data_IF_231751889301
#
_entry.id   IF_231751889301
#
_cell.length_a   1.000
_cell.length_b   1.000
_cell.length_c   1.000
_cell.angle_alpha   90.00
_cell.angle_beta   90.00
_cell.angle_gamma   90.00
#
_symmetry.space_group_name_H-M   'P 1'
#
loop_
_entity.id
_entity.type
_entity.pdbx_description
1 polymer ?
#
# COMPACT_ATOMS: atom_id res chain seq x y z
N UNK A 1 32.13 -31.98 -12.60
CA UNK A 1 31.63 -30.88 -11.49
C UNK A 1 30.32 -30.46 -12.62
N UNK A 2 28.86 -30.04 -11.35
CA UNK A 2 28.25 -29.77 -11.71
C UNK A 2 27.54 -28.09 -12.01
N UNK A 3 27.50 -27.56 -12.93
CA UNK A 3 27.17 -25.79 -12.92
C UNK A 3 26.46 -25.84 -11.72
N UNK A 4 27.06 -24.69 -10.23
CA UNK A 4 26.13 -24.23 -9.48
C UNK A 4 25.57 -22.87 -9.96
N UNK A 5 23.87 -23.16 -9.44
CA UNK A 5 22.96 -22.50 -9.64
C UNK A 5 23.28 -20.43 -9.87
N UNK A 6 23.19 -20.56 -11.02
CA UNK A 6 22.87 -18.96 -10.72
C UNK A 6 21.92 -18.37 -10.23
N UNK A 7 22.11 -17.74 -9.19
CA UNK A 7 21.14 -17.23 -8.35
C UNK A 7 20.10 -16.00 -9.60
N UNK A 8 19.46 -16.59 -10.06
CA UNK A 8 18.16 -15.39 -10.86
C UNK A 8 17.77 -14.56 -9.78
N UNK A 9 17.92 -13.49 -9.99
CA UNK A 9 17.97 -12.22 -9.39
C UNK A 9 16.27 -12.32 -9.43
N UNK A 10 15.39 -12.14 -8.97
CA UNK A 10 14.11 -12.24 -9.29
C UNK A 10 13.53 -10.66 -9.26
N UNK A 11 13.32 -10.03 -10.46
CA UNK A 11 12.75 -9.14 -10.89
C UNK A 11 11.38 -9.01 -10.27
N UNK A 12 10.73 -9.58 -8.92
CA UNK A 12 9.89 -9.78 -8.12
C UNK A 12 10.17 -8.13 -6.92
N UNK A 13 11.18 -8.08 -6.70
CA UNK A 13 12.11 -7.38 -5.26
C UNK A 13 12.03 -5.80 -6.02
N UNK A 14 12.28 -5.73 -7.87
CA UNK A 14 12.41 -4.51 -8.54
C UNK A 14 11.31 -3.84 -9.54
N UNK A 15 10.44 -3.09 -8.22
CA UNK A 15 9.77 -2.27 -9.09
C UNK A 15 10.37 -1.33 -10.28
N UNK A 16 10.05 -1.58 -11.86
CA UNK A 16 10.23 -0.53 -12.77
C UNK A 16 10.34 0.76 -12.56
N UNK A 17 9.00 0.98 -11.56
CA UNK A 17 8.90 2.47 -11.72
C UNK A 17 8.30 2.50 -10.00
N UNK A 18 8.40 3.73 -9.43
CA UNK A 18 8.61 4.10 -8.11
C UNK A 18 6.94 4.58 -7.58
N UNK A 19 5.87 3.78 -8.03
CA UNK A 19 4.27 4.29 -7.61
C UNK A 19 4.07 3.40 -6.74
N UNK A 20 4.13 2.84 -5.81
CA UNK A 20 3.32 1.72 -4.85
C UNK A 20 2.21 1.99 -4.25
N UNK A 21 2.36 3.24 -3.89
CA UNK A 21 1.21 3.73 -3.20
C UNK A 21 0.16 4.17 -3.95
N UNK A 22 0.49 4.47 -5.54
CA UNK A 22 -0.81 4.43 -6.58
C UNK A 22 -1.83 3.14 -7.03
N UNK A 23 -0.95 1.76 -6.20
CA UNK A 23 -1.74 1.18 -6.76
C UNK A 23 -2.13 0.12 -5.79
N UNK A 24 -1.61 0.46 -4.35
CA UNK A 24 -1.87 -1.14 -3.49
C UNK A 24 -1.72 -0.16 -1.89
N UNK A 25 -2.55 1.15 -1.81
CA UNK A 25 -2.74 1.59 -0.30
C UNK A 25 -1.62 2.28 -0.34
N UNK A 26 -1.39 2.90 0.88
CA UNK A 26 -0.61 4.36 1.45
C UNK A 26 0.72 3.15 2.35
N UNK A 27 0.66 2.32 2.41
CA UNK A 27 1.38 1.78 4.08
C UNK A 27 2.79 0.66 2.88
N UNK A 28 2.17 0.78 1.96
CA UNK A 28 3.09 -0.28 0.86
C UNK A 28 3.30 -1.74 1.44
N UNK A 29 2.21 -1.83 2.12
CA UNK A 29 2.71 -3.36 2.81
C UNK A 29 2.84 -4.85 1.64
N UNK A 30 2.59 -4.27 0.21
CA UNK A 30 2.24 -5.55 -0.24
C UNK A 30 2.76 -4.72 -1.78
N UNK A 31 3.22 -5.78 -2.62
CA UNK A 31 3.22 -5.53 -4.07
C UNK A 31 2.74 -6.31 -5.13
N UNK A 32 2.96 -5.57 -6.56
CA UNK A 32 2.30 -6.16 -7.22
C UNK A 32 2.88 -7.48 -7.94
N UNK A 33 3.29 -8.84 -6.95
CA UNK A 33 3.57 -9.81 -7.38
C UNK A 33 2.70 -10.71 -6.08
N UNK A 34 2.64 -11.76 -6.90
CA UNK A 34 1.73 -12.96 -6.39
C UNK A 34 0.29 -12.45 -5.59
N UNK A 35 -0.73 -11.04 -5.97
CA UNK A 35 -1.49 -10.68 -4.85
C UNK A 35 -3.00 -10.80 -5.88
N UNK A 36 -3.77 -10.87 -5.30
CA UNK A 36 -5.21 -10.81 -5.12
C UNK A 36 -5.80 -9.51 -4.65
N UNK A 37 -6.22 -8.13 -5.36
CA UNK A 37 -6.24 -7.07 -4.35
C UNK A 37 -7.94 -5.96 -4.89
N UNK A 38 -8.82 -6.42 -4.39
CA UNK A 38 -10.44 -6.01 -4.94
C UNK A 38 -10.22 -4.37 -4.08
N UNK A 39 -10.61 -3.04 -4.40
CA UNK A 39 -10.77 -1.96 -3.70
C UNK A 39 -12.25 -1.45 -3.94
N UNK A 40 -12.01 -0.25 -2.91
CA UNK A 40 -13.01 0.22 -3.19
C UNK A 40 -12.73 1.92 -2.71
N UNK A 41 -12.70 2.64 -3.99
CA UNK A 41 -12.51 3.85 -3.52
C UNK A 41 -13.38 5.03 -3.34
N UNK A 42 -13.75 6.14 -2.36
CA UNK A 42 -14.57 7.09 -2.72
C UNK A 42 -13.90 8.60 -2.31
N UNK A 43 -13.85 9.03 -3.40
CA UNK A 43 -13.23 10.42 -3.09
C UNK A 43 -14.61 11.44 -3.35
N UNK A 44 -14.70 12.60 -2.36
CA UNK A 44 -15.48 13.66 -2.36
C UNK A 44 -15.05 15.08 -1.87
N UNK A 45 -15.80 15.88 -2.47
CA UNK A 45 -15.49 17.04 -2.89
C UNK A 45 -16.75 17.95 -2.82
N UNK A 46 -17.15 18.47 -1.48
CA UNK A 46 -18.07 19.19 -1.03
C UNK A 46 -17.91 20.38 -1.52
N UNK A 47 -19.30 20.52 -2.15
CA UNK A 47 -19.59 21.87 -3.19
C UNK A 47 -19.51 23.49 -2.04
N UNK A 48 -18.80 24.16 -2.25
CA UNK A 48 -18.28 25.46 -1.60
C UNK A 48 -17.72 25.44 -0.72
N UNK A 49 -16.96 24.47 -0.34
CA UNK A 49 -15.55 23.68 0.54
C UNK A 49 -14.52 23.82 -0.36
N UNK A 50 -13.35 24.40 0.44
CA UNK A 50 -12.22 23.36 0.04
C UNK A 50 -11.52 22.52 0.22
N UNK A 51 -12.46 21.74 0.60
CA UNK A 51 -11.69 20.53 1.32
C UNK A 51 -11.57 19.31 0.03
N UNK A 52 -10.90 18.20 0.13
CA UNK A 52 -11.48 17.42 -1.11
C UNK A 52 -10.99 16.46 -0.26
N UNK A 53 -11.86 15.00 0.03
CA UNK A 53 -11.29 13.56 0.99
C UNK A 53 -11.29 12.94 0.02
N UNK A 54 -10.41 11.73 0.58
CA UNK A 54 -9.84 9.96 -0.05
C UNK A 54 -10.59 9.17 1.15
N UNK A 55 -11.04 8.38 0.73
CA UNK A 55 -11.20 6.87 1.31
C UNK A 55 -10.90 6.18 0.36
N UNK A 56 -10.43 5.13 1.09
CA UNK A 56 -9.37 3.69 -0.30
C UNK A 56 -9.69 2.50 0.90
N UNK A 57 -10.27 1.78 0.33
CA UNK A 57 -10.14 0.15 1.18
C UNK A 57 -9.42 -0.53 -0.10
N UNK A 58 -8.83 -1.44 0.79
CA UNK A 58 -8.64 -2.78 0.33
C UNK A 58 -8.38 -4.11 0.88
N UNK A 59 -8.73 -5.06 -0.36
CA UNK A 59 -8.78 -6.40 0.74
C UNK A 59 -8.10 -7.34 0.01
N UNK A 60 -6.75 -7.72 1.31
CA UNK A 60 -5.29 -8.02 0.14
C UNK A 60 -5.52 -9.73 0.29
N UNK A 61 -4.62 -10.19 -0.74
CA UNK A 61 -4.97 -11.79 -0.92
C UNK A 61 -4.04 -12.41 -1.84
N UNK A 62 -2.72 -13.34 -1.50
CA UNK A 62 -2.25 -14.09 -1.73
C UNK A 62 -2.71 -15.11 -3.26
N UNK A 63 -2.21 -14.60 -4.59
CA UNK A 63 -3.02 -15.23 -5.54
C UNK A 63 -2.38 -16.89 -5.46
N UNK A 64 -1.17 -17.16 -5.37
CA UNK A 64 -0.75 -18.83 -4.77
C UNK A 64 -0.19 -18.69 -3.13
N UNK A 65 -1.14 -19.16 -2.56
CA UNK A 65 -0.90 -19.21 -0.90
C UNK A 65 0.77 -19.86 -0.63
N UNK A 66 1.04 -20.85 -1.39
CA UNK A 66 2.29 -21.10 -1.24
C UNK A 66 3.81 -20.52 -1.12
N UNK A 67 3.56 -19.14 -1.72
CA UNK A 67 4.42 -18.57 -2.34
C UNK A 67 4.30 -17.44 -1.06
N UNK A 68 5.66 -16.35 -1.07
CA UNK A 68 5.59 -14.80 -0.58
C UNK A 68 4.79 -13.87 -1.42
N UNK A 69 3.93 -13.22 -0.50
CA UNK A 69 4.40 -11.67 -1.21
C UNK A 69 5.16 -10.66 -1.13
N UNK A 70 5.85 -10.30 -1.89
CA UNK A 70 6.81 -9.24 -1.08
C UNK A 70 6.26 -7.85 -1.38
N UNK A 71 6.75 -6.92 -0.12
CA UNK A 71 6.13 -5.98 0.16
C UNK A 71 7.61 -4.78 -0.22
N UNK A 72 7.54 -3.22 -0.17
CA UNK A 72 8.25 -2.42 -1.08
C UNK A 72 9.16 -1.78 0.04
N UNK A 73 8.59 -1.89 1.36
CA UNK A 73 9.51 -1.25 2.61
C UNK A 73 10.52 -2.90 2.83
N UNK A 74 9.36 -3.57 4.09
CA UNK A 74 10.21 -4.76 4.57
C UNK A 74 8.86 -5.92 4.26
N UNK A 75 9.82 -6.98 3.71
CA UNK A 75 8.49 -7.85 3.67
C UNK A 75 8.06 -8.77 4.96
N UNK A 76 7.50 -8.76 5.81
CA UNK A 76 7.03 -9.37 6.87
C UNK A 76 7.29 -11.37 6.99
N UNK A 77 7.09 -11.79 7.60
CA UNK A 77 7.62 -12.86 7.74
C UNK A 77 5.89 -13.86 7.47
N UNK A 78 5.55 -14.81 6.36
CA UNK A 78 4.56 -15.02 5.88
C UNK A 78 4.22 -16.41 6.20
N UNK A 79 3.40 -16.89 5.96
CA UNK A 79 2.53 -18.35 6.52
C UNK A 79 2.54 -18.57 4.98
N UNK A 80 3.00 -19.95 4.47
CA UNK A 80 2.95 -20.80 3.43
C UNK A 80 1.69 -21.16 3.07
N UNK A 81 0.83 -20.95 4.40
CA UNK A 81 -0.02 -22.53 4.33
C UNK A 81 -1.69 -21.28 4.33
N UNK A 82 -1.05 -20.43 4.22
CA UNK A 82 -2.59 -19.29 4.81
C UNK A 82 -2.44 -17.98 3.52
N UNK A 83 -3.49 -17.58 2.60
CA UNK A 83 -3.72 -16.92 1.70
C UNK A 83 -3.98 -15.54 2.57
N UNK A 84 -4.55 -15.03 3.44
CA UNK A 84 -5.30 -13.83 3.72
C UNK A 84 -3.83 -12.85 4.17
N UNK A 85 -3.62 -11.84 3.96
CA UNK A 85 -2.56 -11.23 4.15
C UNK A 85 -3.39 -9.70 4.60
N UNK A 86 -4.26 -9.20 4.73
CA UNK A 86 -5.15 -8.09 5.42
C UNK A 86 -5.79 -7.53 4.55
N UNK A 87 -6.17 -6.40 5.11
CA UNK A 87 -7.32 -5.52 4.61
C UNK A 87 -6.46 -3.80 5.44
N UNK A 88 -6.29 -3.22 4.22
CA UNK A 88 -5.93 -1.31 4.34
C UNK A 88 -7.44 -0.78 4.36
N UNK A 89 -7.45 0.04 5.25
CA UNK A 89 -8.45 2.04 5.04
C UNK A 89 -7.21 2.70 4.95
N UNK A 90 -7.21 3.29 3.78
CA UNK A 90 -6.13 4.80 3.72
C UNK A 90 -7.76 5.76 4.09
N UNK A 91 -7.51 7.09 4.18
CA UNK A 91 -7.89 8.41 4.45
C UNK A 91 -7.34 9.21 4.38
N UNK A 92 -7.27 10.22 3.10
CA UNK A 92 -6.79 11.93 2.74
C UNK A 92 -7.75 12.61 2.87
N UNK A 93 -7.32 13.77 3.64
CA UNK A 93 -7.70 14.89 3.91
C UNK A 93 -6.91 16.07 3.10
N UNK A 94 -7.63 16.51 1.91
CA UNK A 94 -6.61 17.66 1.60
C UNK A 94 -7.41 19.16 1.44
N UNK A 95 -7.08 20.33 2.19
CA UNK A 95 -7.15 21.54 2.08
C UNK A 95 -6.88 22.54 1.22
N UNK A 96 -7.04 23.18 0.51
CA UNK A 96 -6.63 24.16 -0.62
C UNK A 96 -6.36 25.34 0.47
N UNK A 97 -5.57 26.10 0.69
CA UNK A 97 -5.22 27.21 1.00
C UNK A 97 -5.41 28.66 -0.04
N UNK A 98 -5.28 28.45 -0.90
CA UNK A 98 -5.30 29.23 -2.19
C UNK A 98 -4.64 28.37 -3.66
N UNK A 99 -4.62 29.60 -4.66
CA UNK A 99 -4.10 29.15 -5.88
C UNK A 99 -2.93 28.70 -6.13
N UNK A 100 -1.97 28.93 -5.39
CA UNK A 100 -0.58 28.38 -5.00
C UNK A 100 -0.24 27.66 -3.62
N UNK A 101 -1.07 27.30 -2.63
CA UNK A 101 -0.96 26.30 -1.64
C UNK A 101 -1.55 25.74 -1.08
N UNK A 102 -1.24 23.92 -0.68
CA UNK A 102 -2.22 23.34 -0.17
C UNK A 102 -1.99 22.70 1.15
N UNK A 103 -2.66 22.14 1.93
CA UNK A 103 -2.12 21.28 2.64
C UNK A 103 -2.78 19.52 2.56
N UNK A 104 -2.50 18.69 3.14
CA UNK A 104 -2.75 17.34 3.17
C UNK A 104 -2.35 16.51 4.03
N UNK A 105 -3.28 15.97 4.59
CA UNK A 105 -3.02 14.84 5.68
C UNK A 105 -3.63 13.87 5.23
N UNK A 106 -3.01 12.57 5.76
CA UNK A 106 -2.86 11.05 5.32
C UNK A 106 -3.28 10.33 6.52
N UNK A 107 -3.74 9.18 6.82
CA UNK A 107 -3.72 8.22 8.24
C UNK A 107 -4.46 6.86 6.92
N UNK A 108 -3.37 5.91 7.14
CA UNK A 108 -3.73 4.70 6.90
C UNK A 108 -3.54 3.11 8.21
N UNK A 109 -4.46 2.71 7.90
CA UNK A 109 -4.34 1.31 9.04
C UNK A 109 -4.36 -0.01 8.46
N UNK A 110 -3.84 -0.87 8.58
CA UNK A 110 -3.64 -2.30 8.17
C UNK A 110 -4.21 -2.87 8.89
N UNK A 111 -4.99 -3.97 8.89
CA UNK A 111 -5.15 -4.88 9.77
C UNK A 111 -4.95 -6.14 9.08
N UNK A 112 -3.93 -7.15 10.16
CA UNK A 112 -3.17 -8.15 9.21
C UNK A 112 -3.83 -9.45 9.09
N UNK A 113 -3.55 -10.07 8.25
CA UNK A 113 -4.23 -11.44 7.99
C UNK A 113 -3.90 -12.57 8.61
N UNK A 114 -3.77 -13.47 8.36
CA UNK A 114 -3.38 -15.28 8.83
C UNK A 114 -2.39 -15.37 7.67
N UNK A 115 -1.76 -14.92 6.93
CA UNK A 115 -0.68 -14.84 5.79
C UNK A 115 0.34 -14.17 6.89
N UNK A 116 0.29 -13.12 7.33
CA UNK A 116 1.58 -12.06 8.30
C UNK A 116 1.72 -12.69 9.41
N UNK A 117 2.78 -12.96 10.01
CA UNK A 117 2.83 -13.77 11.30
C UNK A 117 3.51 -12.60 12.18
N UNK A 118 3.88 -11.56 11.29
CA UNK A 118 4.26 -10.01 12.84
C UNK A 118 2.55 -9.95 13.46
N UNK A 119 3.31 -9.73 14.80
CA UNK A 119 2.06 -9.65 15.84
C UNK A 119 1.73 -8.84 15.72
N UNK A 120 1.68 -7.33 15.57
CA UNK A 120 0.59 -6.22 15.35
C UNK A 120 0.61 -5.72 13.61
N UNK A 121 -0.81 -5.30 13.53
CA UNK A 121 -1.42 -4.37 12.86
C UNK A 121 -0.69 -3.06 12.22
N UNK A 122 -0.19 -2.54 11.12
CA UNK A 122 0.44 -1.27 11.16
C UNK A 122 -0.36 -0.14 10.64
N UNK A 123 0.04 0.98 11.25
CA UNK A 123 -0.94 2.34 11.45
C UNK A 123 0.95 3.10 10.41
N UNK A 124 -0.12 4.28 9.55
CA UNK A 124 0.77 5.08 8.54
C UNK A 124 0.06 6.20 8.84
N UNK A 125 1.50 7.43 9.02
CA UNK A 125 0.63 8.97 9.00
C UNK A 125 1.26 9.54 8.29
N UNK A 126 0.82 10.72 7.48
CA UNK A 126 1.74 11.99 6.99
C UNK A 126 0.71 13.30 7.06
N UNK A 127 1.73 14.10 6.75
CA UNK A 127 1.20 15.77 6.80
C UNK A 127 2.24 16.30 5.32
N UNK A 128 1.66 16.54 4.44
CA UNK A 128 1.94 17.77 3.40
C UNK A 128 1.49 18.80 3.26
N UNK A 129 2.73 19.87 2.88
CA UNK A 129 2.44 21.13 2.54
C UNK A 129 3.34 21.03 1.32
N UNK A 130 1.95 21.91 0.14
CA UNK A 130 2.68 22.40 -1.22
C UNK A 130 2.56 24.01 -1.21
N UNK A 131 3.65 24.47 -1.84
CA UNK A 131 3.64 25.82 -2.02
C UNK A 131 4.02 26.07 -3.83
N UNK A 132 3.91 26.52 -4.63
CA UNK A 132 4.32 26.97 -6.00
C UNK A 132 4.24 28.24 -5.61
N UNK A 133 5.95 28.32 -6.65
CA UNK A 133 6.39 29.93 -6.41
C UNK A 133 6.00 30.73 -8.09
#
# INVERSE_FOLDING_TARGET
>A
MTPSPKTQQSARYNQLFPWGHRFLGLIDAVQRSNIFAPNVQVTAKPQDTNWEFLLWYYYFRAAERGDIVPAITATELQSLDAAYLGQELDLIAKYTIGPRSNILAGYSHFWRGDKILGPTDADFTYVQWELNF
#
